data_IF_879748891031
#
_entry.id   IF_879748891031
#
_cell.length_a   1.000
_cell.length_b   1.000
_cell.length_c   1.000
_cell.angle_alpha   90.00
_cell.angle_beta   90.00
_cell.angle_gamma   90.00
#
_symmetry.space_group_name_H-M   'P 1'
#
loop_
_entity.id
_entity.type
_entity.pdbx_description
1 polymer ?
#
# COMPACT_ATOMS: atom_id res chain seq x y z
N UNK A 1 -61.48 15.31 14.90
CA UNK A 1 -60.86 14.63 14.34
C UNK A 1 -59.69 15.15 13.82
N UNK A 2 -58.75 14.26 13.74
CA UNK A 2 -57.25 15.58 13.53
C UNK A 2 -56.06 14.50 12.13
N UNK A 3 -55.56 15.81 11.73
CA UNK A 3 -54.44 15.65 10.87
C UNK A 3 -52.95 15.09 11.34
N UNK A 4 -52.92 14.10 10.46
CA UNK A 4 -51.62 13.65 10.77
C UNK A 4 -50.53 14.25 9.81
N UNK A 5 -49.40 14.65 11.09
CA UNK A 5 -47.80 15.24 10.70
C UNK A 5 -46.91 13.99 10.70
N UNK A 6 -45.39 14.30 10.57
CA UNK A 6 -44.82 12.91 10.04
C UNK A 6 -43.60 13.17 11.39
N UNK A 7 -43.84 11.90 12.58
CA UNK A 7 -43.31 12.05 13.19
C UNK A 7 -41.56 11.39 12.96
N UNK A 8 -40.53 12.27 13.63
CA UNK A 8 -39.39 11.71 13.22
C UNK A 8 -39.21 10.88 14.77
N UNK A 9 -38.44 9.55 15.04
CA UNK A 9 -37.80 9.40 16.17
C UNK A 9 -36.53 9.49 16.45
N UNK A 10 -36.04 10.60 16.88
CA UNK A 10 -35.03 10.94 17.62
C UNK A 10 -34.18 9.33 18.48
N UNK A 11 -32.75 8.99 18.70
CA UNK A 11 -32.03 8.68 19.79
C UNK A 11 -32.55 7.06 20.10
N UNK A 12 -31.63 6.32 19.53
CA UNK A 12 -31.42 4.62 19.91
C UNK A 12 -29.98 4.61 20.49
N UNK A 13 -29.99 4.49 21.87
CA UNK A 13 -29.28 4.21 22.74
C UNK A 13 -28.21 3.45 22.18
N UNK A 14 -26.78 4.25 22.56
CA UNK A 14 -25.03 3.82 23.10
C UNK A 14 -25.18 3.06 24.38
N UNK A 15 -25.92 2.36 24.79
CA UNK A 15 -25.97 1.75 26.09
C UNK A 15 -26.25 -0.16 26.42
N UNK A 16 -25.28 -1.03 25.51
CA UNK A 16 -25.50 -2.04 25.36
C UNK A 16 -24.06 -2.69 25.46
N UNK A 17 -23.55 -2.64 26.64
CA UNK A 17 -22.12 -3.27 26.67
C UNK A 17 -21.53 -2.84 27.70
N UNK A 18 -21.16 -2.53 29.09
CA UNK A 18 -21.03 -1.40 30.61
C UNK A 18 -21.78 -2.18 31.99
N UNK A 19 -21.85 -3.58 31.68
CA UNK A 19 -21.30 -4.61 33.20
C UNK A 19 -20.15 -5.35 32.89
N UNK A 20 -19.58 -5.26 33.67
CA UNK A 20 -18.57 -6.02 34.61
C UNK A 20 -17.28 -5.82 34.81
N UNK A 21 -16.82 -4.82 35.42
CA UNK A 21 -15.82 -4.59 36.86
C UNK A 21 -15.76 -3.73 37.51
N UNK A 22 -16.26 -3.44 38.52
CA UNK A 22 -15.38 -2.81 39.89
C UNK A 22 -14.54 -3.55 40.39
N UNK A 23 -13.11 -2.40 40.55
CA UNK A 23 -12.17 -2.57 41.06
C UNK A 23 -10.60 -2.35 40.41
N UNK A 24 -10.31 -1.57 40.74
CA UNK A 24 -8.86 -0.81 40.82
C UNK A 24 -8.34 -0.52 39.59
N UNK A 25 -8.27 1.25 39.09
CA UNK A 25 -8.46 1.56 37.71
C UNK A 25 -6.49 1.15 37.63
N UNK A 26 -6.37 0.12 36.76
CA UNK A 26 -5.22 0.37 35.53
C UNK A 26 -6.36 0.31 34.80
N UNK A 27 -5.74 0.55 33.30
CA UNK A 27 -6.23 0.37 31.82
C UNK A 27 -6.30 -0.78 31.70
N UNK A 28 -7.65 -1.58 31.68
CA UNK A 28 -7.48 -2.96 31.33
C UNK A 28 -7.70 -3.21 29.58
N UNK A 29 -7.01 -2.12 28.58
CA UNK A 29 -7.25 -2.22 27.40
C UNK A 29 -6.30 -3.20 26.51
N UNK A 30 -6.77 -3.76 25.71
CA UNK A 30 -5.84 -4.44 24.81
C UNK A 30 -4.55 -3.44 24.24
N UNK A 31 -3.41 -3.70 24.32
CA UNK A 31 -2.20 -2.32 23.62
C UNK A 31 -2.22 -2.09 22.41
N UNK A 32 -1.69 -1.18 21.77
CA UNK A 32 -1.26 -1.15 20.40
C UNK A 32 0.40 -1.85 20.77
N UNK A 33 0.49 -2.28 19.28
CA UNK A 33 1.85 -3.05 19.00
C UNK A 33 2.31 -1.68 17.71
N UNK A 34 3.81 -1.43 17.92
CA UNK A 34 4.44 -0.65 17.22
C UNK A 34 4.70 -1.69 16.10
N UNK A 35 3.69 -1.47 15.02
CA UNK A 35 4.45 -2.74 13.43
C UNK A 35 5.52 -1.90 12.48
N UNK A 36 5.35 -0.65 12.41
CA UNK A 36 6.05 -0.04 11.79
C UNK A 36 6.44 1.51 12.56
N UNK A 37 7.72 2.11 11.62
CA UNK A 37 8.23 3.23 11.79
C UNK A 37 8.90 4.11 10.21
N UNK A 38 8.75 5.25 10.51
CA UNK A 38 9.37 6.28 9.25
C UNK A 38 9.41 7.14 9.85
N UNK A 39 10.40 7.80 8.29
CA UNK A 39 10.20 10.05 8.95
C UNK A 39 9.00 10.47 9.37
N UNK A 40 8.11 10.32 8.36
CA UNK A 40 6.49 11.18 9.38
C UNK A 40 5.62 10.46 10.51
N UNK A 41 5.81 9.23 10.95
CA UNK A 41 5.50 8.56 12.40
C UNK A 41 5.90 7.47 12.49
N UNK A 42 4.85 6.65 13.47
CA UNK A 42 4.83 5.61 13.96
C UNK A 42 3.57 4.85 13.99
N UNK A 43 3.47 3.63 13.26
CA UNK A 43 2.84 2.90 12.76
C UNK A 43 2.14 1.56 13.83
N UNK A 44 1.15 1.60 14.67
CA UNK A 44 0.97 1.18 15.57
C UNK A 44 -0.37 -0.08 15.03
N UNK A 45 -0.40 -1.35 15.77
CA UNK A 45 -1.58 -1.95 15.44
C UNK A 45 -2.11 -2.31 16.47
N UNK A 46 -3.48 -2.59 16.89
CA UNK A 46 -4.13 -3.17 17.80
C UNK A 46 -4.29 -4.67 17.58
N UNK A 47 -4.03 -6.31 18.23
CA UNK A 47 -4.22 -7.38 18.17
C UNK A 47 -5.88 -7.50 17.75
N UNK A 48 -6.50 -8.36 16.92
CA UNK A 48 -7.75 -8.40 16.48
C UNK A 48 -8.54 -7.14 15.84
N UNK A 49 -7.74 -6.18 15.65
CA UNK A 49 -8.52 -5.17 14.47
C UNK A 49 -7.96 -5.01 13.44
N UNK A 50 -8.91 -4.37 12.29
CA UNK A 50 -8.48 -5.03 11.13
C UNK A 50 -7.76 -3.24 10.73
N UNK A 51 -7.61 -2.05 11.43
CA UNK A 51 -6.93 -1.62 10.86
C UNK A 51 -5.59 -0.93 11.55
N UNK A 52 -4.92 0.00 11.36
CA UNK A 52 -3.76 1.01 11.50
C UNK A 52 -3.95 2.36 12.18
N UNK A 53 -2.96 2.75 13.32
CA UNK A 53 -2.86 3.70 13.88
C UNK A 53 -1.69 4.50 12.98
N UNK A 54 -1.13 5.61 12.43
CA UNK A 54 -0.31 5.90 11.66
C UNK A 54 -0.28 7.30 12.78
N UNK A 55 0.43 7.61 13.30
CA UNK A 55 0.39 9.14 14.46
C UNK A 55 2.05 9.57 14.06
N UNK A 56 1.75 11.06 13.67
CA UNK A 56 2.94 11.33 13.42
C UNK A 56 3.63 11.88 14.50
N UNK A 57 5.11 12.23 13.82
CA UNK A 57 6.22 12.60 14.52
C UNK A 57 6.45 14.50 14.82
N UNK A 58 6.55 14.69 15.63
CA UNK A 58 6.61 16.44 15.83
C UNK A 58 7.18 16.92 14.51
N UNK A 59 6.28 17.83 14.09
CA UNK A 59 6.89 18.59 12.77
C UNK A 59 5.99 17.78 11.50
N UNK A 60 5.54 16.87 11.53
CA UNK A 60 5.25 15.87 10.51
C UNK A 60 3.71 15.97 10.69
N UNK A 61 2.79 16.79 11.00
CA UNK A 61 1.46 16.93 11.29
C UNK A 61 0.63 17.07 10.05
N UNK A 62 1.46 18.19 9.21
CA UNK A 62 0.90 18.57 7.55
C UNK A 62 0.82 17.29 6.58
N UNK A 63 2.47 16.94 6.65
CA UNK A 63 2.98 15.31 5.74
C UNK A 63 2.08 14.39 6.07
N UNK A 64 1.40 14.88 7.39
CA UNK A 64 0.28 13.32 7.76
C UNK A 64 -1.18 13.68 7.08
N UNK A 65 -1.42 15.23 7.32
CA UNK A 65 -2.60 15.61 6.53
C UNK A 65 -2.56 15.27 5.02
N UNK A 66 -1.19 15.87 4.18
CA UNK A 66 -1.10 15.30 3.52
C UNK A 66 -1.48 13.92 2.67
N UNK A 67 -0.70 13.17 3.39
CA UNK A 67 -1.11 11.71 3.13
C UNK A 67 -2.37 11.38 3.14
N UNK A 68 -3.30 11.37 4.30
CA UNK A 68 -4.90 11.40 4.15
C UNK A 68 -5.45 11.98 2.69
N UNK A 69 -5.01 13.58 2.65
CA UNK A 69 -5.93 13.55 1.43
C UNK A 69 -5.29 13.21 -0.20
N UNK A 70 -4.00 12.53 -0.52
CA UNK A 70 -3.41 12.21 -1.31
C UNK A 70 -4.06 10.46 -1.65
N UNK A 71 -4.28 9.94 -0.51
CA UNK A 71 -4.57 8.44 -0.64
C UNK A 71 -6.06 8.63 -0.72
N UNK A 72 -6.61 9.53 -0.01
CA UNK A 72 -8.37 9.54 -0.33
C UNK A 72 -8.41 9.87 -2.07
N UNK A 73 -7.84 10.48 -2.55
CA UNK A 73 -7.67 10.94 -3.79
C UNK A 73 -7.66 10.15 -4.69
N UNK A 74 -6.32 8.87 -4.24
CA UNK A 74 -6.46 7.62 -4.94
C UNK A 74 -7.56 6.75 -4.95
N UNK A 75 -8.00 6.47 -3.50
CA UNK A 75 -9.05 5.87 -2.90
C UNK A 75 -9.83 5.43 -3.43
N UNK A 76 -10.37 6.87 -3.67
CA UNK A 76 -11.76 7.59 -4.90
C UNK A 76 -11.16 7.24 -6.22
N UNK A 77 -10.08 7.16 -6.89
CA UNK A 77 -9.91 7.22 -8.39
C UNK A 77 -9.80 5.52 -8.74
N UNK A 78 -9.12 4.87 -7.61
CA UNK A 78 -9.53 3.16 -7.94
C UNK A 78 -11.05 2.86 -8.21
N UNK A 79 -11.80 3.13 -7.35
CA UNK A 79 -12.92 3.10 -7.35
C UNK A 79 -13.33 3.36 -8.56
N UNK A 80 -12.88 4.05 -9.20
CA UNK A 80 -13.59 3.93 -10.86
C UNK A 80 -12.69 3.18 -11.81
N UNK A 81 -11.60 2.96 -11.55
CA UNK A 81 -10.31 1.92 -12.60
C UNK A 81 -10.80 0.87 -12.17
N UNK A 82 -11.59 0.17 -11.47
CA UNK A 82 -12.09 -1.27 -10.91
C UNK A 82 -10.85 -2.47 -11.50
N UNK A 83 -10.26 -2.36 -12.95
CA UNK A 83 -9.60 -3.27 -13.49
C UNK A 83 -7.92 -2.72 -12.90
N UNK A 84 -7.67 -2.36 -12.38
CA UNK A 84 -6.25 -2.12 -11.54
C UNK A 84 -5.82 -3.24 -10.71
N UNK A 85 -5.22 -4.05 -10.92
CA UNK A 85 -4.35 -4.83 -9.78
C UNK A 85 -3.61 -4.76 -9.03
N UNK A 86 -4.10 -3.14 -8.67
CA UNK A 86 -3.00 -2.58 -6.99
C UNK A 86 -3.82 -2.30 -6.15
N UNK A 87 -4.02 -2.68 -5.14
CA UNK A 87 -4.98 -2.43 -3.87
C UNK A 87 -4.34 -0.97 -3.28
N UNK A 88 -5.22 -0.62 -2.35
CA UNK A 88 -4.92 0.78 -1.55
C UNK A 88 -5.98 0.69 -0.11
N UNK A 89 -4.95 0.76 0.85
CA UNK A 89 -6.26 0.63 2.29
C UNK A 89 -6.95 2.08 2.50
N UNK A 90 -8.44 0.88 2.85
CA UNK A 90 -9.00 1.98 3.19
C UNK A 90 -8.48 3.07 4.22
N UNK A 91 -9.14 4.69 3.68
CA UNK A 91 -9.22 5.09 4.80
C UNK A 91 -10.42 5.65 5.85
N UNK A 92 -10.35 5.12 6.95
CA UNK A 92 -11.12 5.24 8.10
C UNK A 92 -11.41 6.73 9.08
N UNK A 93 -10.09 7.06 9.36
CA UNK A 93 -10.30 8.80 9.85
C UNK A 93 -9.02 9.37 9.94
N UNK A 94 -9.07 10.66 10.09
CA UNK A 94 -7.84 11.55 10.85
C UNK A 94 -8.55 11.92 12.10
N UNK A 95 -7.75 11.60 12.85
CA UNK A 95 -8.10 12.33 13.94
C UNK A 95 -6.64 13.56 14.23
N UNK A 96 -7.04 14.69 14.79
CA UNK A 96 -6.60 16.00 15.12
C UNK A 96 -5.91 15.58 16.45
N UNK A 97 -4.93 16.60 17.06
CA UNK A 97 -4.51 16.43 18.43
C UNK A 97 -4.79 17.73 18.86
N UNK A 98 -6.41 18.00 19.03
CA UNK A 98 -7.54 18.81 19.71
C UNK A 98 -8.56 17.87 20.11
N UNK A 99 -8.87 16.10 19.10
CA UNK A 99 -9.52 15.38 20.09
C UNK A 99 -9.43 14.99 20.96
N UNK A 100 -9.89 15.81 22.11
CA UNK A 100 -9.65 15.32 23.66
C UNK A 100 -10.06 13.77 23.72
N UNK A 101 -11.38 13.52 23.35
CA UNK A 101 -12.02 12.52 23.78
C UNK A 101 -11.21 11.04 22.91
N UNK A 102 -10.42 10.96 21.64
CA UNK A 102 -10.20 9.83 21.55
C UNK A 102 -8.77 9.68 21.90
N UNK A 103 -8.02 10.71 22.24
CA UNK A 103 -6.31 10.99 23.00
C UNK A 103 -7.01 10.35 24.15
N UNK A 104 -7.89 10.84 25.20
CA UNK A 104 -8.27 10.14 26.38
C UNK A 104 -7.90 8.55 26.34
N UNK A 105 -9.09 8.25 25.11
CA UNK A 105 -8.81 6.75 25.43
C UNK A 105 -7.74 5.92 24.83
N UNK A 106 -7.14 6.55 24.10
CA UNK A 106 -6.08 5.56 23.54
C UNK A 106 -4.69 5.89 23.69
N UNK A 107 -4.49 7.13 24.12
CA UNK A 107 -2.74 7.77 24.25
C UNK A 107 -2.57 6.66 25.55
N UNK A 108 -3.16 6.23 26.85
CA UNK A 108 -2.46 5.22 27.75
C UNK A 108 -2.52 3.80 27.01
N UNK A 109 -3.15 3.30 26.01
CA UNK A 109 -2.55 1.81 25.09
C UNK A 109 -1.60 1.90 24.12
N UNK A 110 -1.27 3.35 23.40
CA UNK A 110 -0.08 3.38 22.72
C UNK A 110 1.28 2.90 23.88
N UNK A 111 2.39 2.48 23.17
CA UNK A 111 3.53 2.24 23.48
C UNK A 111 4.21 3.60 23.58
N UNK A 112 4.53 3.94 24.95
CA UNK A 112 5.65 4.82 25.05
C UNK A 112 6.47 4.82 24.64
N UNK A 113 7.07 6.07 23.78
CA UNK A 113 8.16 6.74 23.05
C UNK A 113 8.35 8.01 23.42
N UNK A 114 9.84 7.65 24.14
CA UNK A 114 10.37 9.37 24.57
C UNK A 114 10.55 10.45 23.75
N UNK A 115 10.87 10.00 22.12
CA UNK A 115 10.70 11.29 21.44
C UNK A 115 9.40 11.09 20.76
N UNK A 116 8.32 11.16 21.04
CA UNK A 116 7.20 10.84 20.52
C UNK A 116 5.85 11.81 21.79
N UNK A 117 5.62 12.65 21.57
CA UNK A 117 4.80 13.54 22.23
C UNK A 117 3.49 13.03 21.92
N UNK A 118 2.36 12.67 23.04
CA UNK A 118 1.26 12.77 22.61
C UNK A 118 0.34 13.73 23.04
N UNK A 119 -0.73 14.39 22.88
CA UNK A 119 -1.16 13.99 21.59
C UNK A 119 -0.50 14.63 20.47
N UNK A 120 -0.80 13.91 19.53
CA UNK A 120 -0.59 14.10 18.13
C UNK A 120 -1.99 14.34 16.79
N UNK A 121 -1.30 14.07 15.57
CA UNK A 121 -2.30 13.89 14.64
C UNK A 121 -2.26 12.53 14.25
N UNK A 122 -3.33 11.61 14.19
CA UNK A 122 -3.34 10.18 13.66
C UNK A 122 -4.26 9.74 12.34
N UNK A 123 -3.42 9.09 11.72
CA UNK A 123 -4.19 8.92 10.57
C UNK A 123 -4.43 7.35 10.52
N UNK A 124 -6.35 6.69 10.20
CA UNK A 124 -6.40 5.26 10.81
C UNK A 124 -6.95 4.78 9.37
N UNK A 125 -6.25 3.47 9.11
CA UNK A 125 -6.30 3.33 7.76
C UNK A 125 -6.46 1.58 8.04
N UNK A 126 -6.92 1.20 7.00
CA UNK A 126 -7.06 -0.41 7.16
C UNK A 126 -5.38 -1.25 7.06
N UNK A 127 -5.71 -2.17 7.86
CA UNK A 127 -4.13 -3.05 7.57
C UNK A 127 -4.02 -3.65 7.08
N UNK A 128 -2.79 -3.21 6.10
CA UNK A 128 -2.33 -4.82 4.96
C UNK A 128 -1.92 -5.55 6.04
N UNK A 129 -2.14 -7.00 5.83
CA UNK A 129 -2.01 -7.75 6.60
C UNK A 129 -0.53 -8.43 6.24
N UNK A 130 0.51 -9.11 7.01
CA UNK A 130 1.86 -9.57 6.61
C UNK A 130 1.45 -10.49 6.02
N UNK A 131 2.32 -11.00 5.12
CA UNK A 131 2.51 -12.08 4.18
C UNK A 131 2.15 -13.70 4.37
N UNK A 132 1.56 -14.28 4.08
CA UNK A 132 1.79 -15.95 4.98
C UNK A 132 2.96 -16.23 5.41
N UNK A 133 2.15 -16.92 6.35
CA UNK A 133 3.45 -17.84 7.15
C UNK A 133 4.00 -18.60 6.13
N UNK A 134 4.12 -19.49 5.69
CA UNK A 134 4.36 -20.49 4.10
C UNK A 134 5.31 -19.17 3.58
N UNK A 135 5.10 -17.95 2.95
CA UNK A 135 6.00 -17.64 2.47
C UNK A 135 7.02 -16.48 3.15
N UNK A 136 6.43 -16.38 4.09
CA UNK A 136 7.43 -16.33 4.80
C UNK A 136 8.92 -16.82 5.44
N UNK A 137 7.73 -18.34 5.63
CA UNK A 137 8.88 -19.04 6.02
C UNK A 137 10.36 -19.60 4.09
N UNK A 138 8.98 -19.58 3.52
CA UNK A 138 10.23 -19.93 2.34
C UNK A 138 11.25 -18.63 1.61
N UNK A 139 10.73 -17.11 2.09
CA UNK A 139 12.00 -16.17 2.39
C UNK A 139 12.91 -16.06 3.15
N UNK A 140 12.65 -16.69 4.32
CA UNK A 140 14.19 -16.63 5.39
C UNK A 140 14.80 -18.13 5.01
N UNK A 141 13.93 -19.07 4.44
CA UNK A 141 14.51 -20.76 4.07
C UNK A 141 15.68 -20.37 2.49
N UNK A 142 14.84 -19.13 1.77
CA UNK A 142 15.99 -18.73 0.40
C UNK A 142 17.15 -17.80 0.68
N UNK A 143 16.70 -16.87 1.50
CA UNK A 143 17.17 -15.31 1.72
C UNK A 143 17.56 -15.18 2.70
N UNK A 144 17.94 -15.53 3.96
CA UNK A 144 18.36 -15.60 5.17
C UNK A 144 19.77 -16.56 5.45
N UNK A 145 20.99 -16.43 6.01
CA UNK A 145 22.05 -17.44 6.09
C UNK A 145 21.30 -18.46 7.11
N UNK A 146 21.91 -19.94 6.81
CA UNK A 146 21.32 -20.89 7.62
C UNK A 146 20.91 -20.89 8.91
N UNK A 147 22.23 -20.44 9.46
CA UNK A 147 22.27 -20.38 11.49
C UNK A 147 21.35 -19.28 11.97
N UNK A 148 20.79 -18.52 11.02
CA UNK A 148 20.04 -17.48 11.75
C UNK A 148 18.46 -17.80 11.26
N UNK A 149 18.29 -19.25 10.35
CA UNK A 149 16.35 -19.51 9.82
C UNK A 149 15.90 -19.35 10.72
N UNK A 150 16.38 -20.32 11.91
CA UNK A 150 15.35 -20.85 13.10
C UNK A 150 15.21 -19.40 13.87
N UNK A 151 16.00 -18.74 14.40
CA UNK A 151 15.70 -17.12 15.42
C UNK A 151 14.88 -16.41 14.08
N UNK A 152 15.04 -16.24 12.65
CA UNK A 152 14.19 -15.73 12.26
C UNK A 152 12.91 -15.90 12.01
N UNK A 153 12.40 -17.06 11.84
CA UNK A 153 11.36 -18.37 12.34
C UNK A 153 10.41 -17.83 13.39
N UNK A 154 11.37 -17.74 14.13
CA UNK A 154 10.74 -17.34 15.96
C UNK A 154 10.53 -16.12 15.79
N UNK A 155 11.04 -15.22 15.96
CA UNK A 155 11.45 -13.90 15.58
C UNK A 155 9.70 -12.81 15.73
N UNK A 156 9.25 -12.82 16.52
CA UNK A 156 7.66 -11.99 16.32
C UNK A 156 8.03 -10.47 15.56
N UNK A 157 8.93 -9.89 15.51
CA UNK A 157 9.28 -8.98 14.14
C UNK A 157 8.98 -9.53 12.93
N UNK A 158 9.80 -10.22 12.93
CA UNK A 158 8.84 -10.79 11.28
C UNK A 158 7.70 -11.38 10.75
N UNK A 159 6.95 -11.73 11.98
CA UNK A 159 5.28 -11.75 11.35
C UNK A 159 4.79 -10.70 10.67
N UNK A 160 5.33 -9.26 11.51
CA UNK A 160 4.78 -7.85 10.15
C UNK A 160 5.21 -7.74 8.94
N UNK A 161 5.91 -8.76 8.84
CA UNK A 161 6.59 -8.90 7.48
C UNK A 161 5.47 -8.59 6.24
N UNK A 162 5.63 -7.32 5.53
CA UNK A 162 5.06 -6.51 4.05
C UNK A 162 6.42 -6.74 3.24
N UNK A 163 6.75 -6.88 1.81
CA UNK A 163 7.73 -6.91 0.90
C UNK A 163 7.35 -6.05 0.20
N UNK A 164 8.61 -4.70 -0.07
CA UNK A 164 8.63 -3.75 -0.80
C UNK A 164 9.10 -4.22 -2.36
N UNK A 165 8.59 -4.00 -3.29
CA UNK A 165 8.61 -4.75 -4.54
C UNK A 165 9.36 -3.85 -5.60
N UNK A 166 10.89 -4.64 -5.44
CA UNK A 166 11.66 -3.50 -6.52
C UNK A 166 11.97 -4.28 -7.85
N UNK A 167 11.34 -3.26 -8.94
CA UNK A 167 11.30 -3.92 -9.92
C UNK A 167 12.78 -3.49 -10.85
N UNK A 168 13.07 -2.05 -10.68
CA UNK A 168 14.37 -0.93 -10.82
C UNK A 168 15.29 -1.33 -10.14
N UNK A 169 15.81 -2.79 -9.39
CA UNK A 169 16.65 -3.42 -8.31
C UNK A 169 17.11 -4.53 -8.54
N UNK A 170 18.37 -5.00 -8.70
CA UNK A 170 19.08 -6.15 -8.28
C UNK A 170 19.91 -6.45 -7.71
N UNK A 171 20.29 -7.22 -6.68
CA UNK A 171 21.25 -7.45 -5.81
C UNK A 171 22.47 -8.14 -6.76
N UNK A 172 24.12 -7.66 -6.67
CA UNK A 172 24.61 -7.57 -7.29
C UNK A 172 25.14 -9.59 -7.43
N UNK A 173 25.58 -9.97 -7.92
CA UNK A 173 25.78 -11.44 -8.27
C UNK A 173 26.50 -11.87 -7.16
N UNK A 174 26.33 -12.83 -6.44
CA UNK A 174 27.10 -13.55 -5.36
C UNK A 174 27.53 -12.65 -3.85
N UNK A 175 25.96 -11.87 -3.45
CA UNK A 175 26.04 -10.77 -2.89
C UNK A 175 25.53 -11.49 -1.41
N UNK A 176 26.25 -11.78 -0.36
CA UNK A 176 26.45 -12.28 0.54
C UNK A 176 24.93 -11.56 1.59
N UNK A 177 24.16 -12.54 2.02
CA UNK A 177 22.89 -12.66 2.40
C UNK A 177 23.18 -12.55 3.74
N UNK A 178 22.56 -11.28 4.14
CA UNK A 178 22.70 -10.28 5.38
C UNK A 178 22.88 -10.92 6.71
N UNK A 179 24.17 -10.33 7.33
CA UNK A 179 23.81 -10.95 8.97
C UNK A 179 22.85 -10.68 9.70
N UNK A 180 22.35 -9.83 9.32
CA UNK A 180 21.16 -9.18 10.12
C UNK A 180 19.98 -9.16 9.26
N UNK A 181 19.94 -10.05 9.07
CA UNK A 181 18.17 -10.46 8.04
C UNK A 181 16.72 -10.36 8.95
N UNK A 182 15.94 -9.59 8.51
CA UNK A 182 14.26 -9.08 8.67
C UNK A 182 13.46 -9.36 7.81
N UNK A 183 12.37 -9.73 7.83
CA UNK A 183 10.94 -9.83 6.97
C UNK A 183 10.56 -8.61 7.08
N UNK A 184 10.80 -7.60 8.26
CA UNK A 184 10.48 -6.24 8.45
C UNK A 184 11.03 -5.55 7.72
N UNK A 185 10.02 -4.35 6.83
CA UNK A 185 10.40 -3.76 5.91
C UNK A 185 11.39 -4.74 4.41
N UNK A 186 11.04 -5.78 4.03
CA UNK A 186 11.90 -6.67 3.35
C UNK A 186 12.43 -6.21 1.85
N UNK A 187 12.92 -6.15 1.47
CA UNK A 187 13.25 -5.23 0.07
C UNK A 187 13.33 -6.15 -0.53
N UNK A 188 12.39 -6.94 -1.42
CA UNK A 188 12.29 -7.96 -2.38
C UNK A 188 12.53 -7.20 -4.31
N UNK A 189 14.34 -7.90 -4.09
CA UNK A 189 14.86 -7.34 -5.67
C UNK A 189 14.48 -7.86 -6.90
N UNK A 190 14.16 -7.69 -7.64
CA UNK A 190 13.84 -7.83 -9.34
C UNK A 190 14.43 -9.66 -9.15
N UNK A 191 16.16 -9.67 -8.96
CA UNK A 191 16.85 -10.80 -8.50
C UNK A 191 15.78 -11.60 -7.77
N UNK A 192 15.23 -11.47 -6.69
CA UNK A 192 15.12 -12.56 -5.80
C UNK A 192 13.78 -13.21 -6.21
N UNK A 193 12.72 -12.54 -6.83
CA UNK A 193 11.53 -12.42 -7.46
C UNK A 193 12.16 -13.23 -8.48
N UNK A 194 12.61 -12.81 -9.43
CA UNK A 194 12.84 -14.20 -10.54
C UNK A 194 13.38 -15.43 -9.79
N UNK A 195 14.31 -15.49 -9.01
CA UNK A 195 14.55 -16.97 -8.20
C UNK A 195 13.49 -17.73 -7.21
N UNK A 196 12.71 -16.96 -7.30
CA UNK A 196 11.32 -17.51 -6.54
C UNK A 196 9.94 -17.68 -7.80
N UNK A 197 10.14 -17.55 -9.11
CA UNK A 197 9.92 -17.64 -10.42
C UNK A 197 8.31 -16.28 -10.43
N UNK A 198 8.58 -15.49 -9.28
CA UNK A 198 7.39 -14.51 -9.67
C UNK A 198 7.06 -13.77 -10.57
N UNK A 199 5.72 -13.42 -10.53
CA UNK A 199 5.14 -13.00 -11.89
C UNK A 199 5.41 -11.22 -12.10
N UNK A 200 6.73 -10.98 -12.12
CA UNK A 200 7.16 -9.71 -12.21
C UNK A 200 6.40 -8.87 -13.27
N UNK A 201 6.03 -9.38 -14.31
CA UNK A 201 5.54 -8.99 -15.50
C UNK A 201 3.89 -8.09 -15.17
N UNK A 202 3.30 -9.19 -13.97
CA UNK A 202 2.10 -8.30 -13.68
C UNK A 202 2.31 -7.60 -13.00
N UNK A 203 3.22 -7.64 -11.97
CA UNK A 203 3.84 -6.39 -11.19
C UNK A 203 3.81 -4.87 -11.75
N UNK A 204 4.60 -5.16 -12.35
CA UNK A 204 5.11 -4.32 -13.65
C UNK A 204 3.98 -3.78 -14.45
N UNK A 205 2.59 -4.55 -14.77
CA UNK A 205 1.44 -4.03 -15.39
C UNK A 205 0.78 -3.16 -14.04
N UNK A 206 0.57 -3.84 -13.04
CA UNK A 206 -0.34 -3.31 -12.46
C UNK A 206 0.23 -2.00 -11.72
N UNK A 207 1.89 -1.80 -11.12
CA UNK A 207 2.26 -0.81 -11.03
C UNK A 207 2.11 0.22 -11.74
N UNK A 208 2.40 0.09 -12.95
CA UNK A 208 2.13 1.39 -14.77
C UNK A 208 0.64 1.92 -14.59
N UNK A 209 0.14 0.78 -14.41
CA UNK A 209 -2.00 0.97 -14.49
C UNK A 209 -2.15 2.42 -13.68
N UNK A 210 -1.26 1.82 -11.83
CA UNK A 210 -1.54 2.59 -10.98
C UNK A 210 -1.15 4.42 -11.12
N UNK A 211 -0.10 3.70 -11.38
CA UNK A 211 0.86 5.19 -11.36
C UNK A 211 0.10 5.82 -12.84
N UNK A 212 -0.32 5.76 -14.02
CA UNK A 212 -0.63 6.09 -14.55
C UNK A 212 -2.05 6.98 -13.84
N UNK A 213 -3.02 6.26 -12.78
CA UNK A 213 -4.07 6.95 -12.48
C UNK A 213 -3.76 8.39 -11.67
N UNK A 214 -2.51 7.67 -10.65
CA UNK A 214 -1.91 8.71 -9.96
C UNK A 214 -1.13 9.90 -10.33
N UNK A 215 -0.80 9.68 -11.47
CA UNK A 215 -0.33 11.06 -12.24
C UNK A 215 -1.41 11.69 -13.59
N UNK A 216 -2.26 11.17 -13.84
CA UNK A 216 -3.36 12.08 -14.83
C UNK A 216 -4.48 11.74 -14.25
N UNK A 217 -5.23 10.82 -13.14
CA UNK A 217 -6.56 11.25 -12.38
C UNK A 217 -6.20 11.92 -11.45
N UNK A 218 -5.39 11.78 -10.45
CA UNK A 218 -5.77 12.39 -9.12
C UNK A 218 -4.50 13.67 -9.23
N UNK A 219 -3.88 13.73 -10.45
CA UNK A 219 -3.04 14.87 -10.65
C UNK A 219 -1.83 15.43 -9.55
N UNK A 220 -1.19 14.13 -9.04
CA UNK A 220 -0.45 13.58 -8.42
C UNK A 220 1.40 13.11 -9.02
N UNK A 221 2.38 13.83 -8.35
CA UNK A 221 3.43 13.02 -8.69
C UNK A 221 3.97 11.60 -8.57
N UNK A 222 3.70 10.96 -7.30
CA UNK A 222 3.56 10.24 -6.58
C UNK A 222 4.63 9.97 -5.63
N UNK A 223 5.48 10.86 -5.67
CA UNK A 223 6.49 11.51 -5.00
C UNK A 223 7.01 10.46 -3.53
N UNK A 224 7.47 9.60 -2.69
CA UNK A 224 7.94 8.52 -2.02
C UNK A 224 6.47 7.55 -1.67
N UNK A 225 5.81 6.99 -2.70
CA UNK A 225 5.43 6.14 -2.64
C UNK A 225 5.72 4.89 -2.46
N UNK A 226 5.32 3.75 -2.26
CA UNK A 226 5.37 2.58 -1.39
C UNK A 226 4.35 1.27 -2.22
N UNK A 227 5.28 0.69 -2.87
CA UNK A 227 4.47 -0.63 -3.36
C UNK A 227 5.11 -1.89 -2.75
N UNK A 228 3.95 -2.73 -1.86
CA UNK A 228 4.34 -3.50 -1.52
C UNK A 228 3.37 -5.34 -1.73
N UNK A 229 3.76 -6.11 -1.56
CA UNK A 229 3.27 -7.74 -0.92
C UNK A 229 2.98 -7.54 0.08
N UNK A 230 1.60 -7.45 0.38
CA UNK A 230 0.65 -7.85 1.81
C UNK A 230 -0.19 -9.08 1.16
N UNK A 231 -0.56 -9.73 2.53
CA UNK A 231 -1.92 -10.12 2.85
C UNK A 231 -3.34 -9.40 2.81
N UNK A 232 -4.43 -9.97 1.69
CA UNK A 232 -5.62 -9.11 1.96
C UNK A 232 -6.32 -10.23 3.36
N UNK A 233 -7.23 -8.93 3.71
CA UNK A 233 -7.79 -9.47 4.56
C UNK A 233 -9.27 -9.95 4.36
N UNK A 234 -9.37 -11.02 3.12
CA UNK A 234 -10.06 -11.80 2.98
C UNK A 234 -10.63 -12.84 3.92
N UNK A 235 -11.49 -12.55 5.09
CA UNK A 235 -12.42 -13.22 6.08
C UNK A 235 -13.21 -13.97 6.07
N UNK A 236 -13.28 -14.87 5.96
CA UNK A 236 -14.52 -16.11 6.15
C UNK A 236 -15.47 -15.93 6.10
N UNK A 237 -16.28 -14.67 7.07
CA UNK A 237 -17.39 -14.97 6.83
C UNK A 237 -18.16 -13.43 7.12
N UNK A 238 -17.62 -12.24 6.44
CA UNK A 238 -17.95 -11.03 6.17
C UNK A 238 -19.11 -10.64 4.96
N UNK A 239 -18.96 -11.72 4.21
CA UNK A 239 -19.84 -12.05 2.45
C UNK A 239 -20.86 -13.42 2.74
N UNK A 240 -22.09 -13.19 2.33
CA UNK A 240 -22.62 -14.12 1.78
C UNK A 240 -22.17 -15.65 1.20
N UNK A 241 -22.90 -16.60 1.51
CA UNK A 241 -21.79 -17.89 1.48
C UNK A 241 -21.65 -17.92 -0.31
N UNK A 242 -22.71 -17.62 -1.21
CA UNK A 242 -22.94 -17.50 -2.61
C UNK A 242 -21.84 -16.52 -3.12
N UNK A 243 -21.81 -15.59 -2.56
CA UNK A 243 -20.39 -14.47 -3.14
C UNK A 243 -19.36 -15.16 -3.12
N UNK A 244 -19.14 -15.88 -1.77
CA UNK A 244 -17.73 -16.32 -1.29
C UNK A 244 -17.35 -16.99 -2.29
N UNK A 245 -18.16 -18.37 -2.89
CA UNK A 245 -18.03 -19.47 -3.28
C UNK A 245 -18.42 -18.96 -4.87
N UNK A 246 -18.68 -17.89 -5.09
CA UNK A 246 -18.90 -17.93 -6.85
C UNK A 246 -20.25 -18.64 -6.99
N UNK A 247 -21.02 -18.81 -6.54
CA UNK A 247 -22.19 -20.04 -6.78
C UNK A 247 -23.51 -18.93 -6.31
N UNK A 248 -24.42 -18.99 -7.33
CA UNK A 248 -25.73 -18.69 -7.10
C UNK A 248 -26.75 -19.71 -6.30
N UNK A 249 -27.91 -18.94 -5.61
CA UNK A 249 -28.83 -20.11 -4.88
C UNK A 249 -28.75 -21.03 -5.32
N UNK A 250 -29.59 -21.14 -6.96
CA UNK A 250 -29.92 -22.43 -7.62
C UNK A 250 -29.04 -23.37 -7.51
N UNK A 251 -27.42 -22.83 -7.74
CA UNK A 251 -26.64 -23.67 -7.89
C UNK A 251 -26.34 -24.10 -5.90
N UNK A 252 -26.39 -23.70 -5.20
CA UNK A 252 -26.74 -24.18 -3.83
C UNK A 252 -27.46 -24.98 -3.72
N UNK A 253 -28.79 -25.23 -4.06
CA UNK A 253 -30.26 -25.35 -3.95
C UNK A 253 -29.72 -27.30 -4.55
N UNK A 254 -29.07 -27.27 -5.46
CA UNK A 254 -28.93 -28.91 -6.36
C UNK A 254 -27.73 -29.19 -5.51
N UNK A 255 -27.13 -28.84 -4.35
CA UNK A 255 -26.41 -29.43 -3.41
C UNK A 255 -26.97 -30.92 -2.29
N UNK A 256 -26.59 -31.58 -2.06
CA UNK A 256 -27.37 -32.65 -1.40
C UNK A 256 -27.71 -31.79 0.17
N UNK A 257 -28.24 -32.12 0.52
CA UNK A 257 -28.56 -31.96 2.17
C UNK A 257 -27.38 -32.36 2.81
N UNK A 258 -26.87 -31.64 3.75
CA UNK A 258 -25.83 -31.93 4.66
C UNK A 258 -24.34 -31.70 3.79
N UNK A 259 -24.39 -30.86 2.94
CA UNK A 259 -22.74 -30.87 1.67
C UNK A 259 -22.16 -29.91 2.86
N UNK A 260 -20.93 -30.86 2.80
CA UNK A 260 -19.77 -29.72 3.43
C UNK A 260 -19.72 -28.34 2.92
N UNK A 261 -20.39 -27.40 3.22
CA UNK A 261 -19.79 -26.13 2.78
C UNK A 261 -18.66 -25.56 3.12
N UNK A 262 -18.46 -25.89 4.26
CA UNK A 262 -17.39 -25.47 4.67
C UNK A 262 -15.93 -25.97 4.10
N UNK A 263 -16.19 -27.35 3.72
CA UNK A 263 -15.13 -27.86 3.06
C UNK A 263 -14.99 -27.22 1.61
N UNK A 264 -16.11 -27.38 1.01
CA UNK A 264 -15.86 -26.11 -0.26
C UNK A 264 -15.35 -24.92 -0.21
N UNK A 265 -15.52 -24.32 1.44
CA UNK A 265 -14.60 -23.20 1.31
C UNK A 265 -13.21 -23.52 1.75
N UNK A 266 -12.94 -24.39 2.52
CA UNK A 266 -11.53 -24.43 3.10
C UNK A 266 -10.64 -24.72 1.62
N UNK A 267 -11.31 -25.22 0.42
CA UNK A 267 -10.58 -25.65 -0.61
C UNK A 267 -10.25 -24.14 -1.36
N UNK A 268 -11.09 -23.16 -0.82
CA UNK A 268 -10.97 -21.63 -1.28
C UNK A 268 -10.05 -20.84 -0.37
N UNK A 269 -10.15 -20.96 1.07
CA UNK A 269 -9.91 -20.23 1.81
C UNK A 269 -8.84 -20.74 2.89
N UNK A 270 -7.57 -21.52 1.77
CA UNK A 270 -6.14 -21.53 1.99
C UNK A 270 -5.47 -20.14 1.59
N UNK A 271 -5.92 -19.35 0.90
CA UNK A 271 -4.92 -18.20 0.68
C UNK A 271 -5.50 -16.95 0.88
N UNK A 272 -5.06 -16.42 1.99
CA UNK A 272 -4.83 -15.28 2.39
C UNK A 272 -4.19 -14.36 0.68
N UNK A 273 -5.32 -13.93 0.06
CA UNK A 273 -4.93 -13.59 -1.25
C UNK A 273 -3.22 -12.51 -0.86
N UNK A 274 -2.28 -13.16 -1.60
CA UNK A 274 -1.14 -11.65 -1.94
C UNK A 274 -1.39 -11.24 -2.70
N UNK A 275 -1.73 -9.55 -2.28
CA UNK A 275 -1.86 -8.58 -3.45
C UNK A 275 -1.14 -7.35 -3.63
N UNK A 276 -0.87 -6.95 -4.49
CA UNK A 276 0.10 -5.67 -4.32
C UNK A 276 -0.50 -4.46 -4.04
N UNK A 277 -0.27 -3.79 -2.94
CA UNK A 277 -0.52 -2.57 -2.44
C UNK A 277 0.42 -1.31 -2.54
N UNK A 278 -0.19 -0.13 -3.16
CA UNK A 278 0.33 1.00 -2.82
C UNK A 278 0.16 2.24 -1.23
N UNK A 279 0.98 2.63 -0.68
CA UNK A 279 0.76 3.38 0.46
C UNK A 279 1.97 4.36 0.47
N UNK A 280 1.87 5.22 1.75
CA UNK A 280 3.08 6.28 2.04
C UNK A 280 2.57 7.29 1.39
N UNK A 281 1.65 8.28 1.01
CA UNK A 281 1.48 9.63 0.33
C UNK A 281 1.77 10.87 0.91
N UNK A 282 2.80 10.45 1.90
CA UNK A 282 2.89 12.04 2.84
C UNK A 282 3.85 12.97 2.09
N UNK A 283 4.86 12.14 0.99
CA UNK A 283 5.58 13.20 0.36
C UNK A 283 4.83 13.43 -1.02
N UNK A 284 3.67 13.16 -1.70
CA UNK A 284 3.24 13.47 -2.66
C UNK A 284 2.71 15.02 -3.82
N UNK A 285 3.20 15.55 -4.07
CA UNK A 285 2.66 16.80 -4.78
C UNK A 285 2.03 16.61 -5.52
N UNK A 286 0.64 17.24 -5.45
CA UNK A 286 -0.36 17.85 -5.94
C UNK A 286 -0.49 18.82 -7.31
N UNK A 287 -0.39 18.68 -8.51
CA UNK A 287 -0.84 20.11 -9.35
C UNK A 287 -2.37 20.16 -9.74
N UNK A 288 -2.50 21.26 -10.16
CA UNK A 288 -4.41 21.80 -10.57
C UNK A 288 -4.43 20.99 -11.43
N UNK A 289 -5.67 20.71 -11.17
CA UNK A 289 -6.51 19.67 -12.29
C UNK A 289 -7.30 20.23 -13.25
N UNK A 290 -6.88 21.89 -13.36
CA UNK A 290 -7.43 22.63 -14.85
C UNK A 290 -5.73 22.03 -15.92
N UNK A 291 -6.63 21.58 -17.01
CA UNK A 291 -5.83 21.15 -18.32
C UNK A 291 -4.82 21.96 -18.87
N UNK A 292 -5.65 23.58 -18.64
CA UNK A 292 -4.53 24.80 -19.08
C UNK A 292 -2.89 24.82 -17.91
N UNK A 293 -3.44 24.68 -16.83
CA UNK A 293 -1.80 24.70 -16.42
C UNK A 293 -1.21 23.74 -16.73
N UNK A 294 -1.35 22.55 -16.78
CA UNK A 294 -0.43 21.54 -17.26
C UNK A 294 -0.02 21.60 -18.66
N UNK A 295 -0.79 22.45 -20.07
CA UNK A 295 -0.55 23.03 -20.67
C UNK A 295 0.75 23.88 -21.14
N UNK A 296 0.34 24.64 -19.84
CA UNK A 296 1.30 25.93 -20.15
C UNK A 296 2.65 26.04 -19.09
N UNK A 297 2.53 25.13 -18.72
CA UNK A 297 3.78 23.98 -17.74
C UNK A 297 4.09 22.92 -18.07
N UNK A 298 3.88 22.25 -19.29
CA UNK A 298 4.50 20.86 -19.65
C UNK A 298 5.60 20.63 -19.48
N UNK A 299 6.81 20.89 -19.80
CA UNK A 299 7.91 20.33 -18.73
C UNK A 299 8.14 20.59 -17.36
N UNK A 300 7.39 21.68 -16.79
CA UNK A 300 7.78 21.18 -15.23
C UNK A 300 7.06 20.54 -14.63
N UNK A 301 5.72 19.84 -14.86
CA UNK A 301 5.09 18.76 -15.11
C UNK A 301 5.79 17.55 -14.99
N UNK A 302 6.00 17.26 -16.13
CA UNK A 302 7.01 16.19 -16.91
C UNK A 302 8.59 16.47 -16.14
N UNK A 303 9.11 17.09 -16.23
CA UNK A 303 10.44 17.45 -15.08
C UNK A 303 10.02 16.50 -13.58
N UNK A 304 8.58 17.37 -12.55
CA UNK A 304 7.81 17.47 -11.63
C UNK A 304 8.00 15.27 -11.17
N UNK A 305 7.11 14.90 -12.83
CA UNK A 305 7.05 13.61 -12.30
C UNK A 305 8.66 12.68 -12.84
N UNK A 306 9.41 12.67 -13.62
CA UNK A 306 10.38 12.27 -13.72
C UNK A 306 11.44 11.97 -12.77
N UNK A 307 11.08 13.49 -11.81
CA UNK A 307 12.41 13.20 -10.61
C UNK A 307 11.19 12.36 -9.48
N UNK A 308 10.09 12.91 -9.03
CA UNK A 308 9.31 11.32 -8.56
C UNK A 308 9.57 10.06 -9.03
N UNK A 309 9.69 9.72 -10.28
CA UNK A 309 10.31 8.40 -10.55
C UNK A 309 11.14 7.54 -10.06
N UNK A 310 12.62 8.30 -10.19
CA UNK A 310 13.38 7.88 -10.08
C UNK A 310 14.41 7.98 -8.10
N UNK A 311 13.22 9.87 -7.96
CA UNK A 311 13.79 9.97 -6.68
C UNK A 311 12.99 8.65 -5.48
N UNK A 312 12.02 7.98 -6.10
CA UNK A 312 12.06 7.00 -5.23
C UNK A 312 12.23 5.84 -4.87
N UNK A 313 12.07 4.81 -3.80
CA UNK A 313 12.99 3.39 -3.95
C UNK A 313 12.47 3.13 -5.55
N UNK A 314 13.48 2.03 -6.26
CA UNK A 314 13.67 1.34 -7.26
C UNK A 314 12.35 0.27 -7.40
N UNK A 315 11.38 0.84 -7.30
CA UNK A 315 9.54 0.36 -7.46
C UNK A 315 9.45 -0.20 -8.82
N UNK A 316 10.00 1.04 -9.86
CA UNK A 316 9.42 0.68 -11.29
C UNK A 316 11.02 0.20 -11.85
N UNK A 317 10.50 -0.61 -13.25
CA UNK A 317 11.73 -0.97 -13.80
C UNK A 317 12.57 0.19 -14.49
N UNK A 318 13.64 -0.12 -14.77
CA UNK A 318 14.59 0.64 -15.23
C UNK A 318 14.38 0.96 -16.97
N UNK A 319 14.52 1.88 -17.79
CA UNK A 319 14.94 1.83 -19.05
C UNK A 319 16.05 1.84 -19.23
N UNK A 320 16.03 1.25 -20.18
CA UNK A 320 17.56 1.05 -20.94
C UNK A 320 18.43 -0.08 -19.90
N UNK A 321 17.84 -0.84 -19.37
CA UNK A 321 18.80 -2.05 -18.67
C UNK A 321 19.31 -3.06 -19.98
N UNK A 322 20.35 -3.36 -19.46
CA UNK A 322 21.10 -4.64 -20.49
C UNK A 322 20.44 -5.74 -20.47
N UNK A 323 20.19 -6.55 -19.60
CA UNK A 323 19.35 -7.72 -19.23
C UNK A 323 17.64 -7.72 -20.23
N UNK A 324 18.07 -9.25 -21.14
CA UNK A 324 16.54 -9.43 -21.49
C UNK A 324 15.25 -8.86 -20.90
N UNK A 325 15.48 -9.49 -19.53
CA UNK A 325 14.32 -9.52 -18.77
C UNK A 325 13.74 -7.95 -18.48
N UNK A 326 14.42 -7.47 -18.07
CA UNK A 326 15.03 -6.13 -17.58
C UNK A 326 14.39 -4.87 -18.97
N UNK A 327 14.72 -5.35 -19.98
CA UNK A 327 14.25 -4.22 -21.37
C UNK A 327 12.76 -4.62 -21.45
N UNK A 328 12.39 -6.50 -21.31
CA UNK A 328 10.72 -6.89 -21.54
C UNK A 328 9.83 -6.02 -19.80
N UNK A 329 10.21 -6.15 -19.28
CA UNK A 329 9.86 -5.41 -18.04
C UNK A 329 9.66 -3.55 -18.55
N UNK A 330 10.52 -3.33 -18.77
CA UNK A 330 10.43 -1.70 -19.17
C UNK A 330 9.28 -1.75 -20.23
N UNK A 331 9.17 -2.53 -21.50
CA UNK A 331 8.63 -2.38 -22.11
C UNK A 331 6.61 -2.21 -21.69
N UNK A 332 7.03 -3.57 -21.22
CA UNK A 332 5.25 -4.12 -20.71
C UNK A 332 4.91 -2.96 -20.12
N UNK A 333 5.88 -2.33 -18.65
CA UNK A 333 5.08 -1.14 -18.02
C UNK A 333 4.96 0.11 -18.99
N UNK A 334 6.02 0.00 -19.87
CA UNK A 334 5.67 1.46 -20.97
C UNK A 334 3.99 1.04 -21.47
N UNK A 335 3.95 -0.18 -22.08
CA UNK A 335 2.30 -0.43 -22.78
C UNK A 335 1.37 -0.16 -21.55
N UNK A 336 1.56 -0.69 -20.45
CA UNK A 336 0.11 -0.33 -19.69
C UNK A 336 0.27 1.00 -19.13
N UNK A 337 1.27 1.49 -19.19
CA UNK A 337 1.17 2.96 -18.61
C UNK A 337 0.55 3.67 -19.37
N UNK A 338 0.97 3.85 -20.77
CA UNK A 338 0.59 4.46 -22.14
C UNK A 338 -0.93 4.22 -22.43
N UNK A 339 -1.09 2.79 -22.00
CA UNK A 339 -2.90 2.23 -22.56
C UNK A 339 -3.80 2.46 -21.47
N UNK A 340 -3.48 2.84 -19.79
CA UNK A 340 -4.13 3.06 -18.80
C UNK A 340 -4.49 4.96 -18.76
N UNK A 341 -3.24 5.58 -18.95
CA UNK A 341 -3.25 7.07 -19.15
C UNK A 341 -3.78 7.61 -20.72
N UNK A 342 -3.97 6.56 -21.37
CA UNK A 342 -5.17 7.04 -22.93
C UNK A 342 -6.52 6.53 -22.14
N UNK A 343 -6.47 5.96 -21.74
CA UNK A 343 -8.13 5.23 -20.94
C UNK A 343 -8.25 6.79 -19.37
N UNK A 344 -7.59 6.72 -18.67
CA UNK A 344 -7.43 8.18 -17.69
C UNK A 344 -7.93 9.28 -18.71
N UNK A 345 -6.82 9.95 -19.53
CA UNK A 345 -7.46 11.01 -19.82
C UNK A 345 -8.48 10.91 -21.23
N UNK A 346 -8.98 9.91 -21.39
CA UNK A 346 -10.19 10.03 -22.07
C UNK A 346 -10.16 10.78 -23.42
N UNK A 347 -11.01 11.49 -23.69
CA UNK A 347 -11.36 12.22 -24.99
C UNK A 347 -10.23 13.57 -24.69
N UNK A 348 -9.75 14.03 -23.52
CA UNK A 348 -8.78 14.66 -23.72
C UNK A 348 -7.68 14.71 -24.48
N UNK A 349 -7.72 15.48 -25.86
CA UNK A 349 -7.03 15.79 -27.09
C UNK A 349 -5.44 16.41 -27.07
N UNK A 350 -5.93 17.44 -25.98
CA UNK A 350 -4.82 18.27 -25.46
C UNK A 350 -3.45 17.61 -24.83
N UNK A 351 -4.05 16.71 -24.14
CA UNK A 351 -2.92 16.23 -22.68
C UNK A 351 -2.65 14.65 -23.51
N UNK A 352 -2.96 13.92 -24.45
CA UNK A 352 -3.07 12.87 -24.80
C UNK A 352 -1.29 12.12 -25.08
N UNK A 353 -0.47 13.53 -25.64
CA UNK A 353 1.22 13.30 -25.87
C UNK A 353 1.82 12.78 -24.31
N UNK A 354 1.15 13.45 -23.54
CA UNK A 354 2.01 14.10 -22.16
C UNK A 354 2.37 12.66 -21.31
N UNK A 355 1.75 11.42 -21.35
CA UNK A 355 2.11 10.17 -20.97
C UNK A 355 3.51 9.22 -21.71
N UNK A 356 3.32 9.46 -23.24
CA UNK A 356 4.45 9.33 -23.65
C UNK A 356 5.73 10.13 -23.33
N UNK A 357 5.46 11.47 -23.56
CA UNK A 357 6.57 12.63 -23.06
C UNK A 357 7.56 12.32 -21.98
N UNK A 358 6.59 11.68 -20.86
CA UNK A 358 7.25 11.30 -19.79
C UNK A 358 8.01 10.12 -19.35
N UNK A 359 7.69 9.57 -20.35
CA UNK A 359 7.98 7.57 -20.72
C UNK A 359 9.64 8.23 -21.34
N UNK A 360 9.43 9.40 -22.28
CA UNK A 360 10.43 9.51 -22.95
C UNK A 360 11.71 10.72 -22.64
N UNK A 361 11.07 11.07 -21.96
CA UNK A 361 11.76 11.96 -20.49
C UNK A 361 12.62 10.89 -19.36
N UNK A 362 12.04 10.13 -19.03
CA UNK A 362 12.69 9.16 -18.19
C UNK A 362 13.80 8.48 -18.94
N UNK A 363 13.64 7.60 -20.04
CA UNK A 363 14.60 7.02 -21.11
C UNK A 363 15.77 7.81 -21.15
N UNK A 364 15.50 9.31 -21.34
CA UNK A 364 16.33 10.39 -21.76
C UNK A 364 17.10 10.57 -20.67
N UNK A 365 16.91 10.72 -19.48
CA UNK A 365 17.46 11.21 -18.15
C UNK A 365 18.33 9.80 -17.75
N UNK A 366 17.96 8.95 -18.00
CA UNK A 366 18.91 7.19 -17.92
C UNK A 366 19.64 7.53 -18.65
N UNK A 367 19.48 7.42 -19.86
CA UNK A 367 20.56 7.63 -21.14
C UNK A 367 22.30 8.29 -20.83
N UNK A 368 21.22 9.83 -20.14
CA UNK A 368 22.33 10.55 -19.75
C UNK A 368 23.19 10.26 -18.25
N UNK A 369 22.70 9.67 -17.55
CA UNK A 369 23.34 8.67 -16.54
C UNK A 369 24.30 8.08 -16.72
N UNK A 370 23.87 6.90 -18.53
CA UNK A 370 24.55 5.89 -18.56
C UNK A 370 26.08 6.43 -19.26
N UNK A 371 25.80 7.69 -19.96
CA UNK A 371 26.60 8.62 -20.64
C UNK A 371 27.85 8.80 -20.13
N UNK A 372 27.24 9.69 -18.74
CA UNK A 372 28.11 9.96 -17.68
C UNK A 372 28.75 9.07 -16.83
N UNK A 373 28.41 7.92 -16.98
CA UNK A 373 29.32 6.53 -16.24
C UNK A 373 28.91 6.27 -15.04
N UNK A 374 27.52 7.26 -14.60
CA UNK A 374 26.71 6.76 -13.16
C UNK A 374 26.09 5.46 -13.11
N UNK A 375 26.16 5.27 -14.23
CA UNK A 375 25.00 3.61 -14.06
C UNK A 375 23.80 3.95 -13.99
N UNK A 376 23.38 2.51 -13.73
CA UNK A 376 21.40 2.89 -13.91
C UNK A 376 21.33 2.99 -12.36
N UNK A 377 19.67 3.93 -12.49
CA UNK A 377 19.15 4.17 -11.30
C UNK A 377 19.61 5.23 -9.90
N UNK A 378 20.84 5.31 -10.62
CA UNK A 378 21.60 6.12 -9.46
C UNK A 378 21.29 7.26 -8.51
N UNK A 379 20.98 7.83 -7.44
CA UNK A 379 20.53 8.29 -6.59
C UNK A 379 21.77 9.30 -6.25
N UNK A 380 21.17 10.66 -6.89
CA UNK A 380 22.58 11.26 -6.45
C UNK A 380 22.22 12.20 -5.28
N UNK A 381 23.10 11.88 -4.77
CA UNK A 381 23.31 12.40 -2.96
C UNK A 381 22.14 12.18 -2.60
N UNK A 382 22.41 10.61 -1.43
CA UNK A 382 21.64 11.37 -0.18
C UNK A 382 22.78 11.66 0.71
N UNK A 383 23.25 12.70 1.00
CA UNK A 383 24.27 13.06 2.33
C UNK A 383 23.31 13.25 3.39
#
# INVERSE_FOLDING_TARGET
MPAFGPNMPSELDATEYSVLSGGMQGTTGVKYERIGFGQCGLVFAQPGREYVVKVARPHFSDALWDDFLSHLRLFDALSVYSDIDCRIPRVYSYVSKGNEAWWTTNAALLPPSGDFPLPSVALITQRILALPKIIRNALIDRFCPEELREAAKASPLNKDCVARVYLGRRRAPNTRLPPNFSLRNFNFCLDQMLDLELPVKYYAKAMAACLAVIHWHCRMDGYDIEFVLGSDASVSYTTHITEKLGLDVDQIDKLDAHSDIEALQRTNYQRRATRLWVLDFNLCSRFPRDDTFILERERDVISQLVIAFFENDPYYPLPLAEMDVDKQLWLVFREEYERKAAEVLGASQALKHLPGKFLDACEERERRKLEQGLGHGHRDFKE
#
